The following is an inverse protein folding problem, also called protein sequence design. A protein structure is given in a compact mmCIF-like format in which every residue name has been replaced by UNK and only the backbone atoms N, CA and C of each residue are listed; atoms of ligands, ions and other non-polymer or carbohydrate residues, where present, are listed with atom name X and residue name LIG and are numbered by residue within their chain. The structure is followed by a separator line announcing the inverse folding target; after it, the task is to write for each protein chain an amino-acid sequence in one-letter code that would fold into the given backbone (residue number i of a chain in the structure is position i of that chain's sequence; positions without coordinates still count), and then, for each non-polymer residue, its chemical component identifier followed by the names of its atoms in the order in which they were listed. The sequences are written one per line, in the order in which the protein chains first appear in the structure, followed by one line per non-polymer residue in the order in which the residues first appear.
data_IF_462871916115
#
_entry.id   IF_462871916115
#
_cell.length_a   1.000
_cell.length_b   1.000
_cell.length_c   1.000
_cell.angle_alpha   90.00
_cell.angle_beta   90.00
_cell.angle_gamma   90.00
#
_symmetry.space_group_name_H-M   'P 1'
#
loop_
_entity.id
_entity.type
_entity.pdbx_description
1 polymer ?
#
# COMPACT_ATOMS: atom_id res chain seq x y z
N UNK A 1 2.47 -6.79 -3.58
CA UNK A 1 0.95 -6.02 -3.52
C UNK A 1 0.69 -5.78 -2.24
N UNK A 2 0.98 -6.01 -0.86
CA UNK A 2 0.57 -6.03 0.16
C UNK A 2 0.36 -4.71 1.34
N UNK A 3 1.78 -3.93 0.33
CA UNK A 3 2.06 -2.68 0.94
C UNK A 3 0.74 -2.02 0.38
N UNK A 4 0.54 -1.93 -1.14
CA UNK A 4 -0.20 -0.76 -1.78
C UNK A 4 -1.97 -1.14 -1.83
N UNK A 5 -1.79 -2.13 -1.28
CA UNK A 5 -3.36 -2.45 -0.86
C UNK A 5 -4.14 -1.99 -0.05
N UNK A 6 -2.75 -2.02 1.47
CA UNK A 6 -3.11 -1.65 2.82
C UNK A 6 -2.83 0.04 3.00
N UNK A 7 -2.12 0.54 1.88
CA UNK A 7 -1.79 2.39 1.39
C UNK A 7 -3.00 2.65 0.90
N UNK A 8 -3.74 2.06 0.07
CA UNK A 8 -5.51 2.47 -0.35
C UNK A 8 -6.01 2.47 0.94
N UNK A 9 -6.01 1.33 1.31
CA UNK A 9 -7.35 0.96 2.69
C UNK A 9 -7.43 2.33 3.81
N UNK A 10 -5.72 2.70 3.57
CA UNK A 10 -5.39 3.48 5.06
C UNK A 10 -6.21 4.89 4.43
N UNK A 11 -5.61 5.09 3.58
CA UNK A 11 -5.79 6.69 2.96
C UNK A 11 -7.54 6.74 2.90
N UNK A 12 -8.30 5.79 2.15
CA UNK A 12 -9.85 5.92 2.23
C UNK A 12 -10.39 5.91 3.68
N UNK A 13 -9.84 4.96 4.84
CA UNK A 13 -10.56 4.27 5.61
C UNK A 13 -11.64 3.54 5.39
N UNK A 14 -11.30 2.55 4.82
CA UNK A 14 -12.05 1.82 3.94
C UNK A 14 -11.68 0.10 4.43
N UNK A 15 -11.99 -0.76 4.64
CA UNK A 15 -12.25 -1.89 4.92
C UNK A 15 -11.78 -2.88 3.62
N UNK A 16 -12.69 -3.34 2.70
CA UNK A 16 -13.08 -4.35 1.33
C UNK A 16 -13.20 -3.75 0.30
N UNK A 17 -12.63 -3.45 -0.96
CA UNK A 17 -13.20 -3.13 -1.82
C UNK A 17 -14.85 -3.58 -1.98
N UNK A 18 -16.03 -3.10 -2.89
CA UNK A 18 -17.04 -3.39 -3.15
C UNK A 18 -16.55 -3.89 -4.54
N UNK A 19 -15.72 -4.08 -5.28
CA UNK A 19 -15.91 -4.83 -6.60
C UNK A 19 -13.79 -4.76 -6.66
N UNK A 20 -13.25 -5.44 -6.93
CA UNK A 20 -12.28 -5.75 -8.45
C UNK A 20 -12.54 -5.44 -9.48
N UNK A 21 -12.52 -4.94 -10.06
CA UNK A 21 -13.00 -4.45 -11.39
C UNK A 21 -12.07 -5.61 -12.70
N UNK A 22 -10.73 -5.09 -12.29
CA UNK A 22 -9.53 -5.78 -12.92
C UNK A 22 -8.94 -6.24 -12.07
N UNK A 23 -8.04 -7.32 -12.97
CA UNK A 23 -6.67 -7.68 -12.35
C UNK A 23 -5.84 -8.81 -13.45
N UNK A 24 -4.80 -8.46 -13.40
CA UNK A 24 -3.40 -9.03 -14.74
C UNK A 24 -1.97 -9.63 -13.57
N UNK A 25 -2.10 -10.71 -13.71
CA UNK A 25 -1.23 -10.94 -12.82
C UNK A 25 0.35 -11.29 -13.97
N UNK A 26 1.42 -11.06 -13.80
CA UNK A 26 2.47 -11.29 -14.85
C UNK A 26 3.27 -12.54 -13.75
N UNK A 27 3.06 -13.95 -14.21
CA UNK A 27 3.60 -14.93 -13.65
C UNK A 27 4.95 -14.87 -13.71
N UNK A 28 6.38 -15.80 -12.72
CA UNK A 28 7.40 -15.59 -12.42
C UNK A 28 7.55 -17.04 -13.48
N UNK A 29 9.09 -16.56 -14.31
CA UNK A 29 9.53 -17.69 -15.41
C UNK A 29 10.40 -18.60 -14.62
N UNK A 30 9.40 -19.56 -14.87
CA UNK A 30 9.85 -21.05 -14.02
C UNK A 30 8.17 -21.97 -12.88
N UNK A 31 7.60 -20.75 -12.06
CA UNK A 31 6.31 -20.73 -11.68
C UNK A 31 5.42 -20.14 -11.99
N UNK A 32 4.34 -21.16 -12.89
CA UNK A 32 3.31 -19.89 -13.34
C UNK A 32 2.53 -19.82 -12.26
N UNK A 33 2.50 -20.13 -10.76
CA UNK A 33 1.53 -20.41 -9.41
C UNK A 33 1.91 -18.82 -8.88
N UNK A 34 3.48 -18.14 -9.32
CA UNK A 34 3.99 -17.33 -8.38
C UNK A 34 3.65 -16.05 -9.42
N UNK A 35 3.12 -14.75 -9.28
CA UNK A 35 3.17 -13.95 -9.64
C UNK A 35 4.85 -12.78 -9.22
N UNK A 36 5.02 -12.66 -10.44
CA UNK A 36 6.67 -11.56 -10.99
C UNK A 36 5.90 -10.15 -10.62
N UNK A 37 4.99 -9.58 -11.00
CA UNK A 37 4.31 -8.74 -10.97
C UNK A 37 2.58 -8.50 -11.23
N UNK A 38 1.87 -7.73 -10.65
CA UNK A 38 0.30 -7.63 -10.63
C UNK A 38 -0.18 -6.21 -10.90
N UNK A 39 -0.96 -5.76 -11.99
CA UNK A 39 -1.85 -5.20 -12.13
C UNK A 39 -3.30 -5.10 -11.74
N UNK A 40 -4.17 -4.30 -11.28
CA UNK A 40 -5.03 -4.22 -10.47
C UNK A 40 -6.04 -3.00 -10.52
N UNK A 41 -7.16 -3.29 -10.53
CA UNK A 41 -8.37 -1.86 -10.29
C UNK A 41 -9.30 -2.56 -9.38
N UNK A 42 -9.71 -1.30 -8.74
CA UNK A 42 -10.27 -1.84 -7.37
C UNK A 42 -11.63 -0.58 -7.04
N UNK A 43 -12.37 -0.88 -6.92
CA UNK A 43 -13.33 0.34 -6.46
C UNK A 43 -14.08 -0.17 -4.99
N UNK A 44 -13.56 0.91 -4.17
CA UNK A 44 -14.11 1.32 -3.13
C UNK A 44 -15.60 2.19 -2.60
N UNK A 45 -16.60 2.28 -1.57
CA UNK A 45 -17.43 2.42 -1.17
C UNK A 45 -17.15 3.43 -0.29
N UNK A 46 -17.37 5.04 -0.50
CA UNK A 46 -16.63 5.58 0.90
C UNK A 46 -17.59 6.71 1.04
N UNK A 47 -17.58 7.33 1.86
CA UNK A 47 -18.77 8.53 2.32
C UNK A 47 -19.23 9.66 0.42
N UNK A 48 -17.96 9.89 0.14
CA UNK A 48 -18.02 10.75 -0.43
C UNK A 48 -18.38 9.84 -2.02
N UNK A 49 -18.86 8.66 -2.17
CA UNK A 49 -18.79 7.91 -3.29
C UNK A 49 -18.25 7.10 -3.38
N UNK A 50 -18.38 6.47 -4.76
CA UNK A 50 -17.01 5.32 -5.51
C UNK A 50 -15.93 6.05 -5.67
N UNK A 51 -14.57 5.27 -5.24
CA UNK A 51 -13.26 5.84 -5.30
C UNK A 51 -12.37 4.13 -6.24
N UNK A 52 -12.00 4.79 -7.31
CA UNK A 52 -11.26 3.90 -7.90
C UNK A 52 -9.86 4.20 -7.34
N UNK A 53 -8.66 2.64 -7.13
CA UNK A 53 -7.73 2.44 -6.54
C UNK A 53 -7.12 1.81 -7.76
N UNK A 54 -6.32 2.04 -8.59
CA UNK A 54 -5.07 1.50 -9.74
C UNK A 54 -4.00 1.03 -9.09
N UNK A 55 -3.77 -0.05 -9.05
CA UNK A 55 -2.54 -0.31 -8.13
C UNK A 55 -1.66 -1.08 -9.24
N UNK A 56 -0.37 -1.07 -9.27
CA UNK A 56 0.46 -1.87 -9.58
C UNK A 56 2.11 -2.05 -9.21
N UNK A 57 2.36 -3.54 -8.95
CA UNK A 57 3.11 -4.49 -8.16
C UNK A 57 4.17 -4.82 -9.15
N UNK A 58 5.84 -4.55 -9.40
CA UNK A 58 6.34 -5.33 -10.20
C UNK A 58 7.79 -5.48 -9.45
N UNK A 59 8.12 -7.09 -8.96
CA UNK A 59 9.37 -7.24 -8.40
C UNK A 59 10.06 -7.25 -9.57
N UNK A 60 10.06 -7.57 -10.62
CA UNK A 60 11.10 -8.19 -11.38
C UNK A 60 11.33 -6.46 -12.63
N UNK A 61 11.57 -5.55 -12.34
CA UNK A 61 11.56 -4.63 -12.98
C UNK A 61 13.05 -4.20 -13.94
N UNK A 62 12.72 -4.66 -15.15
CA UNK A 62 14.33 -4.45 -15.61
C UNK A 62 15.48 -3.31 -15.50
N UNK A 63 16.73 -3.62 -15.14
CA UNK A 63 17.81 -2.80 -15.00
C UNK A 63 17.66 -1.42 -16.37
N UNK A 64 17.92 -0.56 -15.47
CA UNK A 64 17.90 0.62 -16.87
C UNK A 64 19.22 0.29 -17.71
N UNK A 65 19.09 0.63 -19.15
CA UNK A 65 20.34 -0.20 -19.75
C UNK A 65 20.96 -1.32 -19.82
N UNK A 66 20.02 -1.95 -19.49
CA UNK A 66 20.75 -3.47 -18.65
C UNK A 66 21.46 -3.66 -17.80
N UNK A 67 22.13 -2.92 -16.91
CA UNK A 67 23.61 -2.73 -15.72
C UNK A 67 23.10 -1.64 -14.49
N UNK A 68 22.10 -0.93 -14.90
CA UNK A 68 21.86 0.07 -13.56
C UNK A 68 20.29 -0.53 -12.95
N UNK A 69 20.48 -0.91 -11.45
CA UNK A 69 18.95 -0.78 -11.35
C UNK A 69 18.37 -0.02 -10.93
N UNK A 70 17.27 0.30 -11.57
CA UNK A 70 16.67 1.98 -11.34
C UNK A 70 16.57 1.81 -9.48
N UNK A 71 16.67 2.31 -8.76
CA UNK A 71 17.02 2.83 -7.87
C UNK A 71 16.31 4.23 -7.27
N UNK A 72 15.91 4.80 -8.01
CA UNK A 72 15.12 6.11 -8.67
C UNK A 72 13.68 5.77 -8.53
N UNK A 73 13.03 4.38 -8.72
CA UNK A 73 12.09 4.16 -9.53
C UNK A 73 11.67 3.44 -8.08
N UNK A 74 11.22 4.42 -6.70
CA UNK A 74 11.09 4.15 -5.35
C UNK A 74 9.33 4.19 -5.09
N UNK A 75 8.62 3.36 -4.87
CA UNK A 75 7.19 3.15 -4.33
C UNK A 75 6.72 4.61 -4.31
N UNK A 76 5.83 5.34 -5.29
CA UNK A 76 5.03 6.15 -5.18
C UNK A 76 3.69 5.69 -5.10
N UNK A 77 2.94 7.06 -4.33
CA UNK A 77 1.36 7.15 -4.03
C UNK A 77 0.63 8.12 -4.77
N UNK A 78 -0.08 8.04 -5.72
CA UNK A 78 -0.87 9.32 -6.43
C UNK A 78 -2.35 9.50 -5.93
N UNK A 79 -2.43 10.35 -5.10
CA UNK A 79 -3.90 10.40 -4.70
C UNK A 79 -4.99 12.03 -5.80
N UNK A 80 -5.44 11.44 -6.39
CA UNK A 80 -6.55 12.95 -7.17
C UNK A 80 -7.64 13.01 -6.18
N UNK A 81 -7.73 14.04 -6.12
CA UNK A 81 -8.62 15.32 -4.95
C UNK A 81 -9.68 15.70 -6.09
N UNK A 82 -10.84 16.29 -6.20
CA UNK A 82 -11.80 17.56 -6.87
C UNK A 82 -11.06 18.52 -7.17
N UNK A 83 -10.41 18.99 -5.93
CA UNK A 83 -9.65 20.63 -6.30
C UNK A 83 -7.79 20.32 -6.36
N UNK A 84 -7.37 19.02 -6.27
CA UNK A 84 -5.78 18.59 -5.91
C UNK A 84 -5.36 17.80 -6.28
N UNK A 85 -3.69 17.48 -6.76
CA UNK A 85 -3.34 15.92 -6.99
C UNK A 85 -2.27 16.21 -5.94
N UNK A 86 -2.38 14.96 -4.89
CA UNK A 86 -1.19 14.67 -4.13
C UNK A 86 -0.58 13.33 -4.65
N UNK A 87 0.73 13.59 -4.55
CA UNK A 87 1.95 12.99 -4.81
C UNK A 87 2.98 12.98 -3.71
N UNK A 88 2.90 11.58 -3.43
CA UNK A 88 3.94 10.70 -2.21
C UNK A 88 4.53 9.86 -2.78
N UNK A 89 5.73 10.04 -3.03
CA UNK A 89 7.09 9.32 -3.33
C UNK A 89 7.90 8.56 -2.30
N UNK A 90 8.06 7.33 -2.36
CA UNK A 90 8.67 7.03 -1.37
C UNK A 90 8.67 6.49 0.16
N UNK A 91 6.86 6.04 -0.26
CA UNK A 91 6.09 5.42 1.32
C UNK A 91 6.25 4.77 2.33
N UNK A 92 7.15 3.80 1.53
CA UNK A 92 7.64 2.55 2.10
C UNK A 92 8.82 2.91 2.61
N UNK A 93 10.38 3.34 2.66
CA UNK A 93 11.16 4.15 2.91
C UNK A 93 11.10 5.42 3.12
N UNK A 94 10.27 6.41 4.08
CA UNK A 94 10.70 7.57 3.94
C UNK A 94 12.04 8.11 4.93
N UNK A 95 12.54 7.60 5.37
CA UNK A 95 13.65 7.73 6.60
C UNK A 95 14.66 7.84 5.41
N UNK A 96 14.77 7.43 4.30
CA UNK A 96 15.80 7.63 3.22
C UNK A 96 15.92 8.88 2.44
N UNK A 97 15.09 8.82 1.95
CA UNK A 97 14.53 10.17 0.94
C UNK A 97 12.95 9.73 0.70
N UNK A 98 12.32 11.59 0.97
CA UNK A 98 10.94 11.42 0.37
C UNK A 98 10.20 12.87 0.41
N UNK A 99 9.14 12.96 -0.76
CA UNK A 99 8.68 14.42 -0.07
C UNK A 99 7.26 13.83 -0.70
N UNK A 100 6.61 14.87 -0.58
CA UNK A 100 5.07 14.93 -0.59
C UNK A 100 4.73 16.30 -1.48
N UNK A 101 4.05 15.94 -2.66
CA UNK A 101 3.90 16.84 -3.50
C UNK A 101 2.33 17.46 -3.62
N UNK A 102 1.70 18.38 -3.48
CA UNK A 102 0.61 18.81 -3.85
C UNK A 102 -0.01 19.75 -4.63
N UNK A 103 -0.47 19.49 -5.66
CA UNK A 103 -0.81 20.32 -6.96
C UNK A 103 -2.38 20.87 -6.97
N UNK A 104 -2.50 22.16 -6.82
CA UNK A 104 -3.56 22.77 -6.73
C UNK A 104 -3.79 22.34 -8.52
N UNK A 105 -4.80 22.11 -8.55
CA UNK A 105 -5.66 21.48 -10.07
C UNK A 105 -6.58 23.06 -11.01
N UNK A 106 -6.96 24.15 -9.94
CA UNK A 106 -7.54 25.34 -10.61
C UNK A 106 -6.40 26.08 -10.59
N UNK A 107 -5.32 26.12 -10.17
CA UNK A 107 -4.04 27.14 -10.34
C UNK A 107 -2.79 26.54 -11.08
N UNK A 108 -2.51 24.98 -10.90
CA UNK A 108 -1.55 24.54 -11.39
C UNK A 108 -0.19 24.59 -10.42
N UNK A 109 -0.58 25.61 -9.39
CA UNK A 109 0.59 25.58 -8.33
C UNK A 109 0.80 24.22 -8.04
N UNK A 110 2.29 24.05 -7.93
CA UNK A 110 2.83 22.46 -6.62
C UNK A 110 3.39 22.78 -5.46
N UNK A 111 3.27 22.64 -4.41
CA UNK A 111 4.14 22.63 -3.79
C UNK A 111 4.74 21.65 -2.55
N UNK A 112 5.94 21.28 -2.49
CA UNK A 112 6.57 19.93 -2.43
C UNK A 112 6.83 20.50 -0.66
N UNK A 113 6.15 19.20 0.09
CA UNK A 113 6.98 19.17 1.62
C UNK A 113 7.63 17.76 1.91
N UNK A 114 8.59 18.15 3.36
CA UNK A 114 8.72 16.87 3.53
C UNK A 114 8.99 17.64 4.84
N UNK A 115 8.72 16.52 5.64
CA UNK A 115 8.59 16.13 6.97
C UNK A 115 9.04 14.70 7.80
N UNK A 116 10.73 15.05 7.97
CA UNK A 116 11.16 13.96 8.57
C UNK A 116 10.85 13.32 9.99
N UNK A 117 11.14 14.69 10.94
CA UNK A 117 10.57 14.65 12.38
C UNK A 117 9.03 14.77 12.26
N UNK A 118 8.50 13.70 13.25
CA UNK A 118 7.07 13.29 13.15
C UNK A 118 6.02 14.51 13.60
N UNK A 119 4.54 14.76 12.85
CA UNK A 119 3.75 15.63 13.14
C UNK A 119 2.53 15.13 14.30
N UNK A 120 1.40 15.77 14.66
CA UNK A 120 0.49 15.93 15.73
C UNK A 120 0.55 14.52 16.75
N UNK A 121 0.14 13.38 16.07
CA UNK A 121 0.51 12.28 16.41
C UNK A 121 1.66 11.37 17.35
N UNK A 122 2.72 11.68 16.81
CA UNK A 122 3.92 11.11 17.00
C UNK A 122 4.40 12.13 18.55
N UNK A 123 4.22 13.56 18.13
CA UNK A 123 5.13 14.20 19.24
C UNK A 123 6.62 14.22 19.21
N UNK A 124 7.14 14.87 20.36
CA UNK A 124 8.14 14.70 20.63
C UNK A 124 8.93 12.94 20.85
N UNK A 125 8.47 12.13 20.62
CA UNK A 125 8.52 11.09 20.46
C UNK A 125 8.76 10.36 18.92
N UNK A 126 9.41 10.84 18.53
CA UNK A 126 9.91 10.72 17.02
C UNK A 126 11.28 11.02 16.71
N UNK A 127 12.12 10.39 15.75
CA UNK A 127 13.51 10.52 15.33
C UNK A 127 13.48 10.73 13.96
N UNK A 128 13.90 11.54 12.96
CA UNK A 128 14.19 11.75 11.48
C UNK A 128 14.74 10.63 10.88
N UNK A 129 15.52 9.88 11.46
CA UNK A 129 16.50 8.55 10.84
C UNK A 129 15.32 6.97 11.09
N UNK A 130 14.15 7.52 11.78
CA UNK A 130 13.45 6.14 12.08
C UNK A 130 12.86 5.30 10.98
N UNK A 131 13.11 4.03 11.09
CA UNK A 131 12.28 3.38 9.48
C UNK A 131 10.98 3.07 10.00
N UNK A 132 9.81 2.77 9.37
CA UNK A 132 8.69 3.01 9.44
C UNK A 132 8.23 1.53 10.24
N UNK A 133 9.14 0.36 10.34
CA UNK A 133 9.04 -0.20 11.20
C UNK A 133 9.37 -0.07 12.31
N UNK A 134 10.49 0.80 13.01
CA UNK A 134 10.90 1.27 14.56
C UNK A 134 9.09 1.88 14.83
N UNK A 135 8.33 3.06 13.96
CA UNK A 135 7.15 3.48 14.51
C UNK A 135 6.09 2.23 14.83
N UNK A 136 5.97 1.14 13.84
CA UNK A 136 5.39 -0.17 14.19
C UNK A 136 5.54 -0.87 15.58
N UNK A 137 7.16 -0.78 15.57
CA UNK A 137 7.38 -1.27 16.89
C UNK A 137 7.04 -1.10 17.88
N UNK A 138 6.93 0.77 18.25
CA UNK A 138 6.34 1.86 18.87
C UNK A 138 5.28 1.47 19.49
N UNK A 139 4.23 1.59 18.12
CA UNK A 139 2.90 1.53 18.32
C UNK A 139 2.64 0.08 18.85
N UNK A 140 3.16 -0.94 18.70
CA UNK A 140 2.93 -2.40 19.28
C UNK A 140 3.16 -2.35 20.77
N UNK A 141 4.57 -1.72 21.45
CA UNK A 141 4.75 -1.47 22.55
C UNK A 141 3.40 -0.29 23.64
N UNK A 142 3.43 0.70 22.95
CA UNK A 142 1.93 1.39 23.41
C UNK A 142 1.17 0.71 23.67
N UNK A 143 0.45 -0.39 22.51
CA UNK A 143 -0.82 -1.09 22.90
C UNK A 143 -0.59 -2.59 23.97
N UNK A 144 0.77 -2.79 23.85
CA UNK A 144 1.21 -3.98 24.92
C UNK A 144 1.50 -3.60 26.32
N UNK A 145 1.54 -2.37 26.64
CA UNK A 145 2.17 -1.83 27.71
C UNK A 145 0.68 -0.81 28.17
N UNK A 146 -0.21 -0.90 27.43
CA UNK A 146 -1.72 -0.25 27.65
C UNK A 146 -1.91 1.40 28.14
N UNK A 147 -0.70 1.73 27.01
CA UNK A 147 -0.80 3.01 25.94
C UNK A 147 -1.76 3.21 25.13
N UNK A 148 -2.29 4.23 25.09
CA UNK A 148 -3.13 4.74 23.24
C UNK A 148 -1.86 4.40 22.52
N UNK A 149 -2.06 3.76 21.69
CA UNK A 149 -1.20 2.95 20.26
C UNK A 149 -1.22 4.90 19.29
N UNK A 150 -0.35 5.45 18.57
CA UNK A 150 -0.44 5.55 17.77
C UNK A 150 -1.49 5.35 16.64
N UNK A 151 -1.04 3.85 16.36
CA UNK A 151 -2.15 3.71 15.02
C UNK A 151 -1.73 1.91 15.40
N UNK A 152 -3.24 1.59 15.09
CA UNK A 152 -3.30 -0.11 15.46
C UNK A 152 -3.84 -0.28 14.07
N UNK A 153 -2.86 -2.10 14.29
CA UNK A 153 -3.89 -2.48 13.05
C UNK A 153 -4.71 -3.91 13.17
N UNK A 154 -6.28 -3.61 13.29
CA UNK A 154 -7.19 -5.13 14.41
C UNK A 154 -6.85 -5.90 13.53
N UNK A 155 -7.43 -7.20 13.96
CA UNK A 155 -7.75 -8.72 13.07
C UNK A 155 -8.74 -8.42 12.08
N UNK A 156 -9.81 -7.71 12.46
CA UNK A 156 -10.57 -6.76 11.08
C UNK A 156 -9.72 -6.17 9.91
N UNK A 157 -8.63 -5.48 10.16
CA UNK A 157 -7.92 -5.18 9.41
C UNK A 157 -7.07 -5.92 8.58
N UNK A 158 -6.66 -6.73 9.14
CA UNK A 158 -5.22 -7.99 8.58
C UNK A 158 -6.55 -8.91 8.09
N UNK A 159 -7.86 -9.52 8.46
CA UNK A 159 -8.77 -10.17 7.69
C UNK A 159 -9.06 -9.43 6.28
N UNK A 160 -9.45 -8.19 6.72
CA UNK A 160 -9.59 -7.41 4.98
C UNK A 160 -8.70 -7.19 3.98
N UNK A 161 -7.53 -7.14 4.36
CA UNK A 161 -6.03 -7.13 3.69
C UNK A 161 -6.21 -8.43 2.95
N UNK A 162 -6.21 -9.57 3.76
CA UNK A 162 -5.60 -10.80 3.45
C UNK A 162 -7.40 -11.41 2.12
N UNK A 163 -8.17 -10.92 2.27
CA UNK A 163 -9.70 -10.94 1.99
C UNK A 163 -9.67 -10.71 0.43
N UNK A 164 -8.77 -9.23 0.59
CA UNK A 164 -8.64 -8.15 -0.42
C UNK A 164 -7.40 -8.76 -1.79
N UNK A 165 -6.98 -9.33 -0.98
CA UNK A 165 -5.59 -10.04 -2.15
C UNK A 165 -5.86 -11.08 -2.40
N UNK A 166 -6.89 -12.07 -1.78
CA UNK A 166 -7.89 -13.02 -2.36
C UNK A 166 -8.63 -12.59 -3.76
N UNK A 167 -9.31 -12.01 -3.42
CA UNK A 167 -10.11 -11.26 -4.57
C UNK A 167 -9.45 -11.11 -5.68
N UNK A 168 -8.02 -10.23 -5.68
CA UNK A 168 -7.07 -9.99 -6.84
C UNK A 168 -6.64 -10.87 -7.44
N UNK A 169 -6.31 -11.87 -6.48
CA UNK A 169 -5.79 -13.36 -7.48
C UNK A 169 -6.65 -13.95 -7.92
N UNK A 170 -8.12 -14.05 -7.24
CA UNK A 170 -8.99 -14.69 -8.19
C UNK A 170 -9.63 -14.08 -9.10
N UNK A 171 -9.38 -12.61 -9.19
CA UNK A 171 -9.78 -11.75 -10.69
C UNK A 171 -8.79 -12.20 -11.40
N UNK A 172 -7.51 -12.57 -10.99
CA UNK A 172 -6.57 -12.17 -12.02
C UNK A 172 -5.48 -13.85 -12.68
N UNK A 173 -6.67 -14.73 -11.97
CA UNK A 173 -6.79 -16.13 -13.03
C UNK A 173 -5.91 -16.94 -11.92
N UNK A 174 -4.87 -16.29 -11.13
CA UNK A 174 -4.31 -17.21 -10.21
C UNK A 174 -4.80 -18.02 -9.51
N UNK A 175 -6.06 -17.60 -8.70
CA UNK A 175 -6.86 -18.01 -7.68
C UNK A 175 -6.25 -18.41 -6.26
N UNK A 176 -7.28 -18.36 -5.09
CA UNK A 176 -6.88 -18.73 -4.05
C UNK A 176 -5.67 -19.06 -3.87
N UNK A 177 -4.58 -19.07 -2.45
CA UNK A 177 -3.82 -19.73 -1.95
C UNK A 177 -4.13 -20.53 -1.26
N UNK A 178 -4.24 -22.31 -1.13
CA UNK A 178 -4.56 -22.85 -0.36
C UNK A 178 -4.18 -22.97 0.79
N UNK A 179 -5.17 -22.92 1.99
CA UNK A 179 -5.33 -22.94 3.28
C UNK A 179 -4.78 -24.26 3.59
N UNK A 180 -4.26 -24.80 4.46
CA UNK A 180 -4.21 -26.28 5.30
C UNK A 180 -5.36 -26.58 5.91
N UNK A 181 -6.38 -25.81 6.07
CA UNK A 181 -7.77 -26.23 6.38
C UNK A 181 -7.99 -26.77 5.24
N UNK A 182 -8.18 -25.88 4.02
CA UNK A 182 -8.95 -26.98 2.93
C UNK A 182 -8.21 -27.86 2.21
N UNK A 183 -7.21 -28.43 2.62
CA UNK A 183 -6.39 -29.99 2.17
C UNK A 183 -7.09 -31.02 3.15
N UNK A 184 -7.00 -30.74 4.14
CA UNK A 184 -8.11 -32.27 4.98
C UNK A 184 -9.53 -33.06 4.86
N UNK A 185 -10.09 -31.92 3.44
CA UNK A 185 -11.15 -32.28 2.90
C UNK A 185 -11.60 -33.11 1.08
N UNK A 186 -10.25 -33.69 0.79
CA UNK A 186 -10.42 -34.01 -0.47
C UNK A 186 -9.46 -35.32 -0.24
N UNK A 187 -9.27 -35.65 0.83
CA UNK A 187 -8.77 -37.57 1.11
C UNK A 187 -9.93 -37.82 1.75
#
# INVERSE_FOLDING_TARGET
MTYTVSATRYILGAETPVNVEFAKARPLKGDGRVDEAMEARLQFETDGGLVQSDIKTDMNQPFAGRLVPKVWELPPIRIELEHATTYYYNFMMPHIYYYIQVTDKQTGQTHTQKHYSFGPSWGPRSEPWWSTYRYQLEAFVDKVTGKESTHWVSPEDSIAQMSTLDAIYVKSGLGKRPSTASAAKSG
#
